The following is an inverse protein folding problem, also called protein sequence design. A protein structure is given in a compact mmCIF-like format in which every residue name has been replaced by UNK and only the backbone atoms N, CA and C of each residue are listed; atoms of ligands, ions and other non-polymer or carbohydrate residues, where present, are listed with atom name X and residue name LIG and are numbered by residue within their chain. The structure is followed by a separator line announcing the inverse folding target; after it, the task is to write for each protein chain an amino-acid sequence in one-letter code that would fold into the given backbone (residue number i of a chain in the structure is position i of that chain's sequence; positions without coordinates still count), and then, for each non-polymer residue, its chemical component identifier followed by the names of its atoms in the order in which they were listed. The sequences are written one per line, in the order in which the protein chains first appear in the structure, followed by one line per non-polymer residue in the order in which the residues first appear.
data_IF_988707422360
#
_entry.id   IF_988707422360
#
_cell.length_a   1.000
_cell.length_b   1.000
_cell.length_c   1.000
_cell.angle_alpha   90.00
_cell.angle_beta   90.00
_cell.angle_gamma   90.00
#
_symmetry.space_group_name_H-M   'P 1'
#
loop_
_entity.id
_entity.type
_entity.pdbx_description
1 polymer ?
#
# COMPACT_ATOMS: atom_id res chain seq x y z
N UNK A 1 2.73 -2.79 41.14
CA UNK A 1 2.33 -2.34 39.33
C UNK A 1 2.44 -3.11 39.06
N UNK A 2 1.21 -3.28 37.92
CA UNK A 2 1.21 -3.97 36.51
C UNK A 2 2.42 -3.98 35.61
N UNK A 3 2.87 -4.67 35.03
CA UNK A 3 3.78 -4.59 34.03
C UNK A 3 3.19 -4.79 32.84
N UNK A 4 2.40 -3.48 32.47
CA UNK A 4 2.18 -2.68 30.99
C UNK A 4 3.01 -3.98 29.95
N UNK A 5 4.45 -3.67 29.98
CA UNK A 5 4.43 -3.76 28.56
C UNK A 5 4.61 -5.85 28.64
N UNK A 6 4.52 -5.93 29.62
CA UNK A 6 4.47 -7.60 29.58
C UNK A 6 2.97 -8.22 29.54
N UNK A 7 1.94 -7.14 29.59
CA UNK A 7 0.63 -7.40 29.63
C UNK A 7 0.33 -6.85 27.83
N UNK A 8 0.82 -6.24 27.13
CA UNK A 8 1.00 -6.01 26.05
C UNK A 8 1.48 -7.15 24.73
N UNK A 9 2.57 -7.47 25.26
CA UNK A 9 3.62 -8.62 24.87
C UNK A 9 2.75 -9.68 24.92
N UNK A 10 1.64 -10.09 25.72
CA UNK A 10 0.86 -10.97 25.51
C UNK A 10 -0.09 -11.30 24.97
N UNK A 11 -0.85 -9.84 25.07
CA UNK A 11 -1.85 -9.29 24.24
C UNK A 11 -1.69 -9.36 22.57
N UNK A 12 -0.65 -9.13 22.17
CA UNK A 12 0.09 -9.55 21.01
C UNK A 12 0.32 -10.65 20.33
N UNK A 13 0.58 -11.29 21.80
CA UNK A 13 0.87 -12.89 21.57
C UNK A 13 -0.56 -13.76 20.91
N UNK A 14 -1.72 -13.41 21.78
CA UNK A 14 -2.85 -13.72 21.54
C UNK A 14 -3.58 -13.38 20.06
N UNK A 15 -3.42 -12.32 19.87
CA UNK A 15 -4.18 -11.74 18.66
C UNK A 15 -3.40 -12.51 17.58
N UNK A 16 -1.79 -12.45 17.54
CA UNK A 16 -1.25 -13.51 16.64
C UNK A 16 -1.63 -14.85 16.02
N UNK A 17 -1.89 -15.50 17.63
CA UNK A 17 -2.84 -16.66 17.48
C UNK A 17 -4.29 -16.58 16.88
N UNK A 18 -5.14 -15.68 17.25
CA UNK A 18 -6.37 -15.43 16.54
C UNK A 18 -6.61 -15.08 15.23
N UNK A 19 -5.23 -14.21 14.81
CA UNK A 19 -4.96 -14.14 13.41
C UNK A 19 -4.87 -15.03 12.64
N UNK A 20 -3.82 -15.87 12.54
CA UNK A 20 -3.73 -17.31 11.97
C UNK A 20 -1.87 -16.13 11.52
N UNK A 21 -1.42 -15.04 12.18
CA UNK A 21 -0.11 -14.65 11.85
C UNK A 21 1.04 -14.86 12.54
N UNK A 22 2.57 -15.16 12.39
CA UNK A 22 3.49 -15.02 13.07
C UNK A 22 3.30 -14.25 14.07
N UNK A 23 3.77 -14.61 15.33
CA UNK A 23 4.28 -13.70 16.62
C UNK A 23 4.88 -12.18 15.66
N UNK A 24 6.37 -12.80 15.44
CA UNK A 24 7.25 -11.67 14.92
C UNK A 24 6.26 -10.82 14.10
N UNK A 25 5.38 -11.14 12.99
CA UNK A 25 4.68 -10.38 12.06
C UNK A 25 3.81 -9.32 12.96
N UNK A 26 3.17 -10.07 14.15
CA UNK A 26 2.10 -9.16 14.63
C UNK A 26 2.91 -8.28 15.58
N UNK A 27 3.85 -8.68 16.26
CA UNK A 27 4.71 -7.25 17.01
C UNK A 27 5.48 -6.29 15.83
N UNK A 28 5.97 -6.86 14.49
CA UNK A 28 6.05 -5.95 13.98
C UNK A 28 5.21 -4.89 13.15
N UNK A 29 4.27 -5.12 12.73
CA UNK A 29 2.98 -4.95 12.25
C UNK A 29 2.74 -3.56 13.78
N UNK A 30 2.99 -3.85 15.05
CA UNK A 30 2.16 -3.63 16.27
C UNK A 30 3.47 -2.11 16.55
N UNK A 31 4.81 -2.15 16.00
CA UNK A 31 5.42 -1.88 16.32
C UNK A 31 5.77 0.01 15.05
N UNK A 32 4.94 -0.76 13.44
CA UNK A 32 4.81 0.06 12.36
C UNK A 32 3.64 1.04 13.09
N UNK A 33 2.56 0.22 13.73
CA UNK A 33 1.51 1.15 14.19
C UNK A 33 1.99 2.57 15.64
N UNK A 34 2.99 2.32 16.60
CA UNK A 34 3.68 2.96 17.06
C UNK A 34 4.48 4.57 16.37
N UNK A 35 4.99 4.05 15.46
CA UNK A 35 5.86 4.69 14.36
C UNK A 35 4.89 5.85 14.17
N UNK A 36 3.28 5.41 13.22
CA UNK A 36 2.27 5.69 12.70
C UNK A 36 2.09 6.76 13.87
N UNK A 37 1.53 6.43 15.13
CA UNK A 37 1.34 7.96 16.47
C UNK A 37 2.01 8.42 16.45
N UNK A 38 3.49 8.26 16.39
CA UNK A 38 4.52 9.29 16.13
C UNK A 38 4.34 10.24 15.41
N UNK A 39 4.43 9.55 13.98
CA UNK A 39 3.64 10.57 12.64
C UNK A 39 2.80 11.43 12.89
N UNK A 40 1.37 10.79 13.65
CA UNK A 40 0.35 11.54 13.79
C UNK A 40 0.31 12.68 15.14
N UNK A 41 0.91 12.38 15.56
CA UNK A 41 1.55 13.84 16.76
C UNK A 41 2.10 14.54 16.78
N UNK A 42 3.16 14.36 15.31
CA UNK A 42 4.38 15.21 15.21
C UNK A 42 3.74 16.38 14.32
N UNK A 43 4.17 17.56 13.72
CA UNK A 43 4.33 18.72 12.78
C UNK A 43 4.24 18.14 11.72
N UNK A 44 5.10 16.60 11.44
CA UNK A 44 5.83 16.34 10.28
C UNK A 44 4.53 15.22 9.76
N UNK A 45 3.64 15.01 10.13
CA UNK A 45 2.20 14.24 9.14
C UNK A 45 2.13 14.70 7.66
N UNK A 46 1.97 15.80 7.03
CA UNK A 46 2.23 16.33 5.97
C UNK A 46 3.23 15.96 5.30
N UNK A 47 4.16 15.40 5.73
CA UNK A 47 5.22 15.46 4.55
C UNK A 47 5.32 13.88 3.84
N UNK A 48 4.53 12.79 4.88
CA UNK A 48 4.44 11.28 4.65
C UNK A 48 2.83 11.15 4.62
N UNK A 49 2.87 10.53 3.18
CA UNK A 49 1.81 9.96 2.54
C UNK A 49 1.81 8.79 2.39
N UNK A 50 1.25 7.62 3.51
CA UNK A 50 1.14 6.22 3.80
C UNK A 50 0.41 5.59 2.06
N UNK A 51 1.53 4.85 1.53
CA UNK A 51 0.68 3.99 0.78
C UNK A 51 0.85 2.28 1.15
N UNK A 52 1.41 1.73 -0.20
CA UNK A 52 1.57 0.36 -0.30
C UNK A 52 1.02 -0.68 0.00
N UNK A 53 1.53 -1.54 0.50
CA UNK A 53 0.99 -2.57 0.99
C UNK A 53 -0.28 -2.65 2.70
N UNK A 54 0.93 -1.64 3.52
CA UNK A 54 0.20 -1.36 4.72
C UNK A 54 -0.89 -0.48 4.85
N UNK A 55 -1.11 0.23 4.09
CA UNK A 55 -2.32 1.24 3.50
C UNK A 55 -3.38 0.09 3.40
N UNK A 56 -3.28 -0.86 2.14
CA UNK A 56 -4.64 -1.63 2.31
C UNK A 56 -4.67 -2.54 3.59
N UNK A 57 -3.95 -3.16 3.55
CA UNK A 57 -4.15 -3.77 5.07
C UNK A 57 -4.75 -3.24 5.83
N UNK A 58 -4.71 -1.95 6.67
CA UNK A 58 -4.78 -1.20 7.58
C UNK A 58 -6.41 -0.80 7.13
N UNK A 59 -6.71 -0.05 6.23
CA UNK A 59 -8.02 0.14 5.32
C UNK A 59 -9.04 -0.67 5.10
N UNK A 60 -8.40 -2.43 5.05
CA UNK A 60 -9.66 -3.75 4.97
C UNK A 60 -9.55 -3.92 6.19
N UNK A 61 -9.30 -3.54 7.64
CA UNK A 61 -9.58 -3.71 9.03
C UNK A 61 -8.84 -5.73 9.44
N UNK A 62 -7.22 -5.17 8.37
CA UNK A 62 -6.34 -6.46 8.09
C UNK A 62 -6.77 -7.98 7.95
N UNK A 63 -8.12 -7.76 6.78
CA UNK A 63 -8.82 -8.68 5.85
C UNK A 63 -7.79 -9.09 4.93
N UNK A 64 -7.29 -7.98 3.99
CA UNK A 64 -6.01 -8.11 3.11
C UNK A 64 -4.91 -9.23 3.36
N UNK A 65 -4.37 -9.42 2.09
CA UNK A 65 -2.75 -10.01 2.72
C UNK A 65 -2.43 -9.08 3.39
N UNK A 66 -1.15 -9.99 4.44
CA UNK A 66 -0.82 -9.34 5.35
C UNK A 66 0.68 -8.58 4.82
N UNK A 67 0.91 -7.36 5.42
CA UNK A 67 2.36 -6.92 4.91
C UNK A 67 3.28 -6.65 5.82
N UNK A 68 4.59 -7.03 5.71
CA UNK A 68 5.76 -6.29 6.42
C UNK A 68 6.06 -4.88 6.23
N UNK A 69 6.05 -4.18 5.06
CA UNK A 69 6.57 -3.31 4.34
C UNK A 69 5.72 -2.12 4.50
N UNK A 70 6.54 -0.99 4.59
CA UNK A 70 6.20 0.46 5.22
C UNK A 70 6.18 1.57 3.98
N UNK A 71 5.76 1.70 3.34
CA UNK A 71 5.63 2.48 1.90
C UNK A 71 5.35 3.80 2.35
N UNK A 72 5.63 4.89 1.99
CA UNK A 72 5.42 6.28 1.92
C UNK A 72 5.91 7.23 0.77
N UNK A 73 5.37 7.67 0.63
CA UNK A 73 5.45 9.10 -0.37
C UNK A 73 5.65 10.17 0.08
N UNK A 74 7.38 10.63 0.05
CA UNK A 74 7.80 11.65 0.85
C UNK A 74 7.43 12.87 0.07
N UNK A 75 6.94 14.15 0.62
CA UNK A 75 6.38 15.37 -0.45
C UNK A 75 6.93 16.74 0.48
N UNK A 76 7.10 17.47 -0.45
CA UNK A 76 7.33 18.80 0.11
C UNK A 76 8.82 18.77 0.87
N UNK A 77 9.71 17.72 0.34
CA UNK A 77 10.81 17.90 0.93
C UNK A 77 12.09 17.30 0.43
N UNK A 78 13.34 17.43 0.30
CA UNK A 78 14.28 17.00 0.07
C UNK A 78 14.55 15.32 0.22
N UNK A 79 14.69 14.50 -1.00
CA UNK A 79 15.46 13.25 -0.25
C UNK A 79 16.15 13.04 -0.51
N UNK A 80 17.52 13.64 0.71
CA UNK A 80 18.71 13.44 0.64
C UNK A 80 18.80 12.80 1.97
N UNK A 81 19.54 11.76 2.77
CA UNK A 81 20.00 11.06 3.66
C UNK A 81 19.45 11.45 4.72
N UNK A 82 20.36 12.98 4.71
CA UNK A 82 20.79 13.97 5.88
C UNK A 82 19.11 14.70 6.18
N UNK A 83 18.15 14.95 5.37
CA UNK A 83 17.11 15.22 5.58
C UNK A 83 16.11 14.51 5.77
N UNK A 84 16.11 13.19 5.55
CA UNK A 84 15.00 12.31 6.14
C UNK A 84 15.78 11.58 7.35
N UNK A 85 16.92 11.14 7.39
CA UNK A 85 17.22 10.95 9.08
C UNK A 85 16.95 12.01 10.09
N UNK A 86 16.64 13.38 9.73
CA UNK A 86 16.42 14.68 10.44
C UNK A 86 15.02 14.20 10.80
N UNK A 87 14.25 14.06 9.60
CA UNK A 87 12.56 13.98 9.53
C UNK A 87 12.05 12.89 10.24
N UNK A 88 12.79 11.58 10.26
CA UNK A 88 12.92 10.01 11.07
C UNK A 88 12.95 10.68 12.65
N UNK A 89 14.38 10.91 12.99
CA UNK A 89 14.80 11.22 14.21
C UNK A 89 13.78 12.62 15.12
N UNK A 90 13.27 13.30 14.01
CA UNK A 90 12.28 14.02 14.68
C UNK A 90 10.93 13.68 15.20
N UNK A 91 10.51 12.31 13.79
CA UNK A 91 9.25 11.89 14.55
C UNK A 91 9.48 10.48 15.92
N UNK A 92 10.78 10.09 15.60
CA UNK A 92 11.13 9.00 17.31
C UNK A 92 11.20 9.46 17.98
N UNK A 93 11.27 11.00 18.28
CA UNK A 93 10.91 11.50 19.57
C UNK A 93 9.68 12.28 20.16
N UNK A 94 9.01 12.10 19.39
CA UNK A 94 7.52 12.38 19.87
C UNK A 94 6.65 11.71 20.99
N UNK A 95 6.31 11.74 22.07
CA UNK A 95 5.75 11.08 22.88
C UNK A 95 4.31 10.69 22.64
N UNK A 96 3.91 9.31 22.62
CA UNK A 96 3.24 8.65 22.19
C UNK A 96 1.97 8.13 23.86
N UNK A 97 2.64 8.32 25.17
CA UNK A 97 2.18 7.82 26.21
C UNK A 97 2.77 6.73 26.12
N UNK A 98 3.06 5.88 25.73
CA UNK A 98 3.60 4.61 25.43
C UNK A 98 5.10 4.67 25.44
N UNK A 99 5.66 4.86 26.71
CA UNK A 99 6.97 5.17 27.32
C UNK A 99 7.94 3.80 27.74
N UNK A 100 7.06 2.36 27.51
CA UNK A 100 7.75 1.83 27.31
C UNK A 100 8.18 1.17 26.36
N UNK A 101 7.59 1.74 24.79
CA UNK A 101 8.14 1.57 23.67
C UNK A 101 9.24 2.32 23.20
N UNK A 102 10.66 2.08 23.05
CA UNK A 102 11.44 2.75 22.30
C UNK A 102 11.29 2.28 21.00
N UNK A 103 12.20 3.69 20.21
CA UNK A 103 12.00 3.87 18.67
C UNK A 103 13.47 4.29 18.35
N UNK A 104 14.56 3.82 17.90
CA UNK A 104 15.56 4.28 17.43
C UNK A 104 15.48 4.13 15.70
N UNK A 105 16.58 4.50 14.82
CA UNK A 105 16.63 5.05 13.45
C UNK A 105 18.47 4.23 13.67
N UNK A 106 18.13 3.37 13.23
CA UNK A 106 20.09 2.10 13.26
C UNK A 106 20.78 2.37 11.30
N UNK A 107 20.34 2.79 10.65
CA UNK A 107 20.63 3.61 9.65
C UNK A 107 19.82 3.70 8.24
N UNK A 108 20.38 4.39 7.25
CA UNK A 108 19.30 5.06 5.92
C UNK A 108 20.09 4.77 4.67
N UNK A 109 19.32 3.90 3.71
CA UNK A 109 20.31 3.51 2.33
C UNK A 109 19.28 4.30 1.49
N UNK A 110 19.79 4.60 0.09
CA UNK A 110 19.13 4.40 -1.22
C UNK A 110 18.69 3.30 -1.87
N UNK A 111 16.98 3.36 -1.92
CA UNK A 111 16.47 2.64 -2.81
C UNK A 111 16.83 2.96 -4.12
N UNK A 112 17.10 1.64 -5.07
CA UNK A 112 17.11 1.81 -6.30
C UNK A 112 17.72 3.09 -7.18
N UNK A 113 19.10 3.42 -7.04
CA UNK A 113 20.16 4.90 -7.08
C UNK A 113 19.94 5.09 -8.42
N UNK A 114 19.63 4.03 -9.12
CA UNK A 114 19.85 3.95 -11.05
C UNK A 114 18.57 4.83 -11.28
N UNK A 115 17.31 4.94 -10.72
CA UNK A 115 16.51 5.98 -10.93
C UNK A 115 16.42 7.54 -11.11
N UNK A 116 15.62 7.94 -11.75
CA UNK A 116 15.64 9.18 -11.90
C UNK A 116 14.96 10.14 -10.34
N UNK A 117 14.13 8.80 -9.72
CA UNK A 117 13.17 9.29 -8.76
C UNK A 117 13.92 8.07 -7.99
N UNK A 118 14.88 8.08 -6.97
CA UNK A 118 14.98 7.30 -6.14
C UNK A 118 14.76 7.71 -4.49
N UNK A 119 14.63 6.05 -4.30
CA UNK A 119 13.72 6.74 -2.30
C UNK A 119 15.06 6.15 -1.48
N UNK A 120 14.64 6.42 -0.65
CA UNK A 120 15.31 6.25 0.80
C UNK A 120 14.42 5.32 1.79
N UNK A 121 15.48 3.94 2.49
CA UNK A 121 15.23 3.49 3.52
C UNK A 121 15.24 3.69 4.49
N UNK A 122 14.73 3.67 5.72
CA UNK A 122 15.31 4.21 6.92
C UNK A 122 15.52 3.07 7.99
N UNK A 123 16.26 2.31 8.28
CA UNK A 123 15.74 1.26 9.42
C UNK A 123 15.41 1.24 10.50
N UNK A 124 14.42 1.03 11.27
CA UNK A 124 13.90 1.15 12.65
C UNK A 124 14.01 0.12 13.23
N UNK A 125 14.68 0.24 14.61
CA UNK A 125 14.37 -0.83 15.78
C UNK A 125 13.01 -0.23 17.06
N UNK A 126 12.18 -0.91 16.80
CA UNK A 126 11.40 -1.16 18.06
C UNK A 126 11.70 -1.82 19.11
N UNK A 127 11.74 -1.59 20.03
CA UNK A 127 11.94 -2.14 21.71
C UNK A 127 10.67 -2.10 22.90
N UNK A 128 10.22 -3.20 22.87
CA UNK A 128 9.57 -3.08 24.24
C UNK A 128 10.10 -4.31 24.60
N UNK A 129 10.32 -3.90 26.44
CA UNK A 129 11.27 -5.08 27.33
C UNK A 129 12.57 -5.49 26.50
N UNK A 130 12.78 -6.94 26.27
CA UNK A 130 13.91 -7.48 25.69
C UNK A 130 13.58 -7.47 24.65
N UNK A 131 12.27 -7.68 24.07
CA UNK A 131 12.21 -8.04 22.65
C UNK A 131 12.71 -6.63 21.37
N UNK A 132 13.29 -6.78 20.34
CA UNK A 132 13.41 -5.69 19.57
C UNK A 132 13.00 -6.71 17.95
N UNK A 133 12.45 -5.63 17.53
CA UNK A 133 11.43 -5.50 16.39
C UNK A 133 12.17 -4.55 15.41
N UNK A 134 13.14 -5.01 14.41
CA UNK A 134 13.23 -4.57 13.42
C UNK A 134 12.53 -4.31 12.22
N UNK A 135 12.01 -2.98 11.42
CA UNK A 135 11.52 -3.02 10.22
C UNK A 135 12.26 -1.89 9.45
N UNK A 136 11.91 -1.89 7.92
CA UNK A 136 12.11 -0.73 7.21
C UNK A 136 10.99 0.58 7.22
N UNK A 137 11.24 1.54 6.91
CA UNK A 137 10.06 2.51 6.21
C UNK A 137 11.24 3.16 5.07
N UNK A 138 10.18 2.58 3.61
CA UNK A 138 10.53 3.04 2.54
C UNK A 138 9.96 4.50 1.87
N UNK A 139 10.65 5.77 2.16
CA UNK A 139 9.86 6.52 1.26
C UNK A 139 10.76 6.72 -0.35
N UNK A 140 9.58 6.85 -1.22
CA UNK A 140 9.98 6.91 -2.24
C UNK A 140 9.34 8.63 -3.01
N UNK A 141 9.86 9.05 -3.55
CA UNK A 141 9.37 10.44 -4.56
C UNK A 141 8.85 10.81 -5.52
N UNK A 142 8.04 11.58 -6.09
CA UNK A 142 8.29 12.03 -7.48
C UNK A 142 6.50 11.63 -8.17
N UNK A 143 6.01 10.37 -7.60
CA UNK A 143 4.55 9.95 -7.36
C UNK A 143 3.43 10.91 -7.21
N UNK A 144 2.45 10.64 -8.41
CA UNK A 144 1.84 12.04 -8.36
C UNK A 144 0.12 11.22 -7.58
N UNK A 145 -0.54 11.80 -6.73
CA UNK A 145 -1.58 11.24 -6.11
C UNK A 145 -3.18 11.96 -6.57
N UNK A 146 -4.06 11.06 -7.05
CA UNK A 146 -5.47 11.73 -7.33
C UNK A 146 -6.32 10.97 -6.92
N UNK A 147 -7.73 11.88 -6.34
CA UNK A 147 -7.63 13.23 -6.59
C UNK A 147 -6.65 13.93 -5.72
N UNK A 148 -6.47 13.51 -4.33
CA UNK A 148 -5.19 14.08 -3.29
C UNK A 148 -5.02 13.12 -2.63
N UNK A 149 -3.94 13.17 -1.77
CA UNK A 149 -3.86 12.37 -0.11
C UNK A 149 -5.08 13.22 0.66
N UNK A 150 -5.53 11.72 1.39
CA UNK A 150 -6.56 11.98 2.38
C UNK A 150 -6.24 11.55 4.10
N UNK A 151 -6.70 12.70 4.93
CA UNK A 151 -6.44 12.09 6.44
C UNK A 151 -7.76 10.83 6.37
N UNK A 152 -6.81 9.92 6.97
CA UNK A 152 -7.46 8.55 7.54
C UNK A 152 -6.97 7.74 8.99
N UNK A 153 -8.00 7.62 9.79
CA UNK A 153 -7.83 6.91 10.59
C UNK A 153 -7.36 5.72 10.58
N UNK A 154 -6.02 5.30 11.00
CA UNK A 154 -5.90 3.75 10.92
C UNK A 154 -6.31 3.00 11.97
N UNK A 155 -6.76 1.42 11.64
CA UNK A 155 -7.17 0.50 12.67
C UNK A 155 -5.84 0.07 13.06
N UNK A 156 -6.05 -0.05 14.00
CA UNK A 156 -4.70 -0.73 15.79
C UNK A 156 -4.71 -2.63 15.87
N UNK A 157 -3.84 -2.99 15.91
CA UNK A 157 -3.45 -4.15 16.26
C UNK A 157 -3.98 -4.62 17.98
N UNK A 158 -4.51 -3.71 18.42
CA UNK A 158 -5.32 -3.38 20.11
C UNK A 158 -5.67 -2.55 19.91
N UNK A 159 -7.47 -2.84 20.61
CA UNK A 159 -8.22 -1.24 20.99
C UNK A 159 -7.67 -0.46 21.86
N UNK A 160 -7.15 -1.12 23.08
CA UNK A 160 -7.11 -0.26 23.79
C UNK A 160 -5.37 1.06 23.51
N UNK A 161 -5.13 0.84 22.35
CA UNK A 161 -4.19 2.10 21.87
C UNK A 161 -5.22 3.46 20.81
N UNK A 162 -4.84 4.32 21.05
CA UNK A 162 -4.83 5.55 19.97
C UNK A 162 -4.88 5.26 18.58
N UNK A 163 -5.65 5.24 17.57
CA UNK A 163 -5.79 5.09 16.35
C UNK A 163 -5.04 6.15 16.07
N UNK A 164 -3.80 6.26 15.07
CA UNK A 164 -3.29 7.25 14.10
C UNK A 164 -4.29 8.01 12.86
N UNK A 165 -4.32 9.29 12.84
CA UNK A 165 -4.82 9.88 11.78
C UNK A 165 -3.24 10.62 10.95
N UNK A 166 -3.10 9.48 10.29
CA UNK A 166 -2.75 10.13 9.04
C UNK A 166 -3.23 10.11 7.71
N UNK A 167 -2.12 11.01 6.72
CA UNK A 167 -2.22 11.25 5.44
C UNK A 167 -2.18 9.91 4.74
N UNK A 168 -2.90 9.64 3.38
CA UNK A 168 -2.80 8.43 3.24
C UNK A 168 -3.05 8.64 1.37
N UNK A 169 -2.81 7.42 0.54
CA UNK A 169 -2.95 7.46 -0.65
C UNK A 169 -4.76 7.36 -0.77
N UNK A 170 -4.93 7.85 -2.40
CA UNK A 170 -6.65 7.03 -2.64
C UNK A 170 -6.44 5.74 -2.92
N UNK A 171 -7.46 5.62 -2.93
CA UNK A 171 -7.38 4.26 -3.86
C UNK A 171 -6.72 4.08 -5.10
N UNK A 172 -7.43 5.19 -6.09
CA UNK A 172 -7.15 5.26 -8.14
C UNK A 172 -5.99 5.34 -7.81
N UNK A 173 -5.28 6.20 -7.07
CA UNK A 173 -3.85 6.08 -7.15
C UNK A 173 -2.98 4.58 -6.50
N UNK A 174 -3.16 4.10 -5.88
CA UNK A 174 -2.97 2.94 -5.20
C UNK A 174 -3.25 1.75 -6.54
N UNK A 175 -4.44 1.71 -7.23
CA UNK A 175 -4.49 1.33 -8.71
C UNK A 175 -3.59 1.56 -9.47
N UNK A 176 -3.47 2.74 -9.38
CA UNK A 176 -2.81 2.99 -10.59
C UNK A 176 -0.85 2.61 -10.82
N UNK A 177 -0.74 2.69 -10.05
CA UNK A 177 0.78 2.53 -9.15
C UNK A 177 0.89 1.16 -9.47
N UNK A 178 -0.12 -0.08 -8.99
CA UNK A 178 0.05 -1.14 -9.20
C UNK A 178 -0.49 -1.66 -10.81
N UNK A 179 -1.23 -0.99 -11.12
CA UNK A 179 -0.96 -1.24 -13.04
C UNK A 179 0.00 -0.94 -13.77
N UNK A 180 0.53 0.76 -13.80
CA UNK A 180 1.55 0.82 -13.74
C UNK A 180 3.08 -0.41 -13.73
N UNK A 181 2.99 -0.79 -12.90
CA UNK A 181 4.04 -1.78 -12.17
C UNK A 181 3.86 -3.05 -13.06
N UNK A 182 2.85 -3.71 -13.38
CA UNK A 182 2.58 -4.58 -14.81
C UNK A 182 2.91 -4.18 -16.01
N UNK A 183 2.34 -3.07 -16.16
CA UNK A 183 2.69 -2.73 -17.67
C UNK A 183 4.12 -1.89 -17.80
N UNK A 184 4.89 -2.11 -16.82
CA UNK A 184 6.69 -1.87 -17.18
C UNK A 184 7.37 -2.89 -17.30
N UNK A 185 6.96 -4.16 -16.83
CA UNK A 185 7.22 -5.38 -16.71
C UNK A 185 6.89 -6.67 -17.38
N UNK A 186 5.25 -6.64 -17.43
CA UNK A 186 5.02 -7.68 -17.87
C UNK A 186 5.04 -9.29 -17.35
N UNK A 187 5.75 -9.99 -17.95
CA UNK A 187 6.02 -11.33 -17.58
C UNK A 187 7.08 -11.43 -17.17
N UNK A 188 8.00 -10.67 -17.15
CA UNK A 188 9.02 -10.56 -16.53
C UNK A 188 9.06 -10.05 -15.20
N UNK A 189 7.59 -9.60 -14.19
CA UNK A 189 7.13 -9.28 -12.89
C UNK A 189 7.24 -10.24 -12.24
N UNK A 190 7.78 -10.32 -10.99
CA UNK A 190 7.83 -11.11 -10.02
C UNK A 190 6.88 -10.62 -9.29
N UNK A 191 6.21 -9.78 -9.41
CA UNK A 191 5.36 -8.84 -8.23
C UNK A 191 4.09 -9.50 -7.85
N UNK A 192 3.70 -10.40 -7.71
CA UNK A 192 2.26 -11.09 -8.00
C UNK A 192 1.27 -10.72 -6.68
N UNK A 193 1.82 -9.90 -5.55
CA UNK A 193 1.29 -9.01 -5.12
C UNK A 193 0.62 -8.06 -5.67
N UNK A 194 0.71 -7.55 -6.82
CA UNK A 194 0.25 -6.48 -7.37
C UNK A 194 -1.14 -6.67 -8.33
N UNK A 195 -1.19 -8.07 -8.71
CA UNK A 195 -2.14 -8.22 -9.39
C UNK A 195 -3.49 -8.79 -8.43
N UNK A 196 -2.98 -9.14 -7.33
CA UNK A 196 -3.76 -9.57 -6.03
C UNK A 196 -4.28 -8.76 -5.22
N UNK A 197 -3.70 -7.34 -5.15
CA UNK A 197 -3.91 -6.44 -4.66
C UNK A 197 -5.23 -5.61 -5.55
N UNK A 198 -4.89 -5.34 -7.07
CA UNK A 198 -6.00 -4.96 -7.87
C UNK A 198 -7.35 -6.21 -7.72
N UNK A 199 -6.68 -7.25 -8.17
CA UNK A 199 -7.94 -8.09 -7.41
C UNK A 199 -9.12 -7.79 -6.44
N UNK A 200 -8.56 -8.05 -5.40
CA UNK A 200 -8.95 -7.81 -3.97
C UNK A 200 -9.76 -6.51 -3.75
N UNK A 201 -9.34 -4.87 -4.34
CA UNK A 201 -9.71 -3.42 -4.37
C UNK A 201 -11.07 -3.84 -5.15
N UNK A 202 -10.75 -4.04 -6.25
CA UNK A 202 -11.64 -4.12 -7.21
C UNK A 202 -13.05 -5.02 -6.47
N UNK A 203 -12.98 -5.97 -5.92
CA UNK A 203 -13.98 -6.54 -5.38
C UNK A 203 -14.67 -5.98 -3.75
N UNK A 204 -13.79 -5.51 -3.71
CA UNK A 204 -14.16 -4.76 -2.13
C UNK A 204 -14.73 -3.25 -1.94
N UNK A 205 -13.97 -2.79 -2.95
CA UNK A 205 -14.90 -0.99 -3.50
C UNK A 205 -15.10 -0.76 -4.24
N UNK A 206 -15.96 0.39 -4.12
CA UNK A 206 -16.47 1.08 -5.24
C UNK A 206 -15.60 2.55 -5.85
N UNK A 207 -15.63 2.90 -7.02
CA UNK A 207 -14.46 3.87 -7.86
C UNK A 207 -15.18 4.20 -8.45
N UNK A 208 -14.69 5.84 -8.67
CA UNK A 208 -15.47 6.82 -9.19
C UNK A 208 -14.59 6.56 -10.89
N UNK A 209 -14.88 6.27 -12.18
CA UNK A 209 -13.83 5.65 -13.51
C UNK A 209 -13.61 7.00 -13.56
N UNK A 210 -14.12 8.18 -12.99
CA UNK A 210 -13.42 9.59 -13.99
C UNK A 210 -11.57 9.85 -12.83
N UNK A 211 -12.12 9.48 -11.78
CA UNK A 211 -10.95 9.59 -11.22
C UNK A 211 -9.86 8.50 -11.03
N UNK A 212 -10.34 7.01 -11.64
CA UNK A 212 -9.06 6.37 -11.59
C UNK A 212 -8.96 6.25 -12.98
N UNK A 213 -9.16 7.18 -14.08
CA UNK A 213 -9.17 6.96 -15.54
C UNK A 213 -7.69 8.00 -15.39
N UNK A 214 -8.28 9.42 -14.50
CA UNK A 214 -7.25 10.43 -14.45
C UNK A 214 -5.61 10.00 -13.38
N UNK A 215 -6.25 9.30 -12.59
CA UNK A 215 -5.25 8.39 -11.74
C UNK A 215 -4.00 7.89 -12.68
N UNK A 216 -4.81 6.58 -13.34
CA UNK A 216 -3.75 5.95 -14.32
C UNK A 216 -3.20 6.45 -15.28
N UNK A 217 -3.75 7.23 -16.01
CA UNK A 217 -2.99 8.18 -16.71
C UNK A 217 -2.25 9.47 -16.08
N UNK A 218 -2.63 9.69 -15.49
CA UNK A 218 -1.30 10.84 -14.18
C UNK A 218 -0.13 10.27 -14.06
N UNK A 219 -0.40 8.77 -13.71
CA UNK A 219 0.63 7.59 -13.17
C UNK A 219 2.02 7.54 -14.27
N UNK A 220 1.31 7.33 -15.34
CA UNK A 220 1.68 6.58 -16.40
C UNK A 220 2.87 7.85 -17.05
N UNK A 221 1.96 9.13 -17.60
CA UNK A 221 2.91 9.90 -17.57
C UNK A 221 3.70 10.30 -16.91
N UNK A 222 3.84 10.45 -15.24
CA UNK A 222 5.01 10.72 -14.76
C UNK A 222 6.15 9.74 -14.41
N UNK A 223 5.10 8.62 -14.53
CA UNK A 223 6.50 7.60 -14.92
C UNK A 223 7.44 7.16 -16.00
N UNK A 224 6.62 7.56 -17.19
CA UNK A 224 7.13 7.84 -18.26
C UNK A 224 6.76 6.48 -19.15
N UNK A 225 5.86 5.72 -18.74
CA UNK A 225 5.63 4.16 -18.79
C UNK A 225 5.06 4.18 -20.01
N UNK A 226 5.66 4.01 -21.26
CA UNK A 226 4.91 3.35 -22.73
C UNK A 226 3.71 2.57 -22.82
N UNK A 227 2.79 3.09 -23.57
CA UNK A 227 1.51 2.28 -23.73
C UNK A 227 0.98 2.77 -25.24
N UNK A 228 0.53 1.26 -25.28
CA UNK A 228 -0.38 1.28 -26.20
C UNK A 228 -1.95 0.33 -26.68
N UNK A 229 -2.28 0.59 -27.55
CA UNK A 229 -3.64 -0.51 -27.96
C UNK A 229 -3.56 -1.92 -27.89
N UNK A 230 -2.23 -2.49 -27.54
CA UNK A 230 -2.04 -3.87 -27.04
C UNK A 230 -1.39 -3.96 -26.30
N UNK A 231 -1.25 -3.17 -25.43
CA UNK A 231 -0.77 -3.42 -24.18
C UNK A 231 -1.67 -3.79 -23.00
N UNK A 232 -2.62 -3.72 -23.32
CA UNK A 232 -3.99 -4.52 -22.14
C UNK A 232 -3.84 -5.82 -22.60
N UNK A 233 -4.10 -6.05 -23.82
CA UNK A 233 -4.18 -7.34 -24.43
C UNK A 233 -3.15 -8.61 -23.92
N UNK A 234 -1.71 -8.18 -24.12
CA UNK A 234 -0.46 -8.32 -23.64
C UNK A 234 -0.85 -8.53 -21.57
N UNK A 235 -1.06 -7.91 -21.45
CA UNK A 235 -1.73 -8.07 -19.37
C UNK A 235 -2.78 -9.46 -19.48
N UNK A 236 -3.80 -9.54 -20.37
CA UNK A 236 -4.28 -10.67 -20.71
C UNK A 236 -3.89 -12.08 -20.93
N UNK A 237 -3.08 -11.82 -21.69
CA UNK A 237 -2.13 -13.13 -21.95
C UNK A 237 -1.31 -13.56 -20.98
N UNK A 238 -1.21 -13.19 -20.07
CA UNK A 238 -0.22 -13.66 -18.81
C UNK A 238 -0.82 -14.30 -18.20
N UNK A 239 -2.40 -14.34 -18.43
CA UNK A 239 -3.17 -15.87 -17.77
C UNK A 239 -2.22 -16.95 -17.98
N UNK A 240 -2.32 -17.17 -19.70
CA UNK A 240 -1.77 -18.54 -19.97
C UNK A 240 -0.23 -18.65 -19.46
N UNK A 241 0.19 -17.90 -19.16
CA UNK A 241 1.82 -17.54 -18.74
C UNK A 241 1.93 -18.61 -18.01
N UNK A 242 3.20 -20.01 -18.42
CA UNK A 242 3.24 -21.26 -17.36
C UNK A 242 4.56 -20.45 -15.92
N UNK A 243 5.00 -19.66 -16.30
CA UNK A 243 6.05 -18.97 -15.26
C UNK A 243 4.94 -18.02 -14.59
N UNK A 244 4.03 -17.24 -14.90
CA UNK A 244 3.61 -16.17 -14.08
C UNK A 244 2.44 -17.33 -13.22
N UNK A 245 1.76 -18.30 -14.06
CA UNK A 245 1.31 -19.35 -12.77
C UNK A 245 1.67 -19.87 -12.06
N UNK A 246 3.24 -20.58 -12.29
CA UNK A 246 4.13 -20.93 -11.01
C UNK A 246 4.01 -19.78 -9.99
N UNK A 247 4.84 -18.72 -10.17
CA UNK A 247 4.91 -17.35 -9.71
C UNK A 247 3.75 -17.57 -8.65
N UNK A 248 2.36 -17.58 -8.97
CA UNK A 248 1.15 -16.80 -8.46
C UNK A 248 1.04 -18.07 -7.42
N UNK A 249 1.17 -19.61 -8.24
CA UNK A 249 1.10 -20.58 -7.04
C UNK A 249 2.03 -20.67 -5.48
N UNK A 250 3.14 -20.02 -6.11
CA UNK A 250 4.33 -19.57 -4.76
C UNK A 250 3.56 -18.47 -3.77
N UNK A 251 3.15 -17.42 -4.64
CA UNK A 251 2.89 -16.19 -3.80
C UNK A 251 1.17 -16.70 -3.00
N UNK A 252 0.33 -16.74 -3.75
CA UNK A 252 -0.90 -17.65 -2.89
C UNK A 252 -0.54 -18.53 -1.74
N UNK A 253 0.50 -19.41 -1.26
CA UNK A 253 1.41 -19.83 0.31
C UNK A 253 1.37 -19.05 0.88
N UNK A 254 2.20 -17.92 0.67
CA UNK A 254 2.80 -16.59 1.14
C UNK A 254 1.20 -16.30 2.55
N UNK A 255 0.04 -16.16 1.25
CA UNK A 255 -0.95 -15.47 1.60
C UNK A 255 -1.84 -16.66 2.42
N UNK A 256 -1.21 -17.93 2.66
CA UNK A 256 -1.93 -19.37 2.62
C UNK A 256 -3.25 -19.44 2.08
N UNK A 257 -3.84 -19.13 1.02
CA UNK A 257 -4.40 -19.26 0.05
C UNK A 257 -4.43 -20.06 -1.44
N UNK A 258 -5.31 -21.20 -1.45
CA UNK A 258 -4.75 -22.26 -2.79
C UNK A 258 -5.76 -22.63 -3.26
N UNK A 259 -6.42 -21.64 -3.38
CA UNK A 259 -7.80 -21.97 -4.23
C UNK A 259 -8.06 -21.19 -5.19
N UNK A 260 -7.43 -19.85 -5.19
CA UNK A 260 -7.89 -18.52 -6.39
C UNK A 260 -6.25 -19.05 -7.73
N UNK A 261 -7.22 -18.83 -8.80
CA UNK A 261 -6.88 -19.27 -10.11
C UNK A 261 -6.22 -17.82 -10.65
N UNK A 262 -5.07 -18.32 -11.37
CA UNK A 262 -3.77 -16.85 -11.76
C UNK A 262 -5.45 -16.10 -12.88
N UNK A 263 -5.99 -16.81 -13.46
CA UNK A 263 -6.77 -16.74 -14.64
C UNK A 263 -8.16 -16.16 -14.25
N UNK A 264 -8.52 -16.27 -12.81
CA UNK A 264 -9.90 -15.56 -12.35
C UNK A 264 -8.98 -14.05 -11.87
N UNK A 265 -7.94 -14.07 -11.51
CA UNK A 265 -7.32 -12.54 -10.95
C UNK A 265 -7.17 -11.79 -12.71
N UNK A 266 -6.91 -12.10 -12.90
CA UNK A 266 -6.36 -11.72 -14.48
C UNK A 266 -8.14 -11.09 -15.46
N UNK A 267 -9.23 -12.42 -15.16
CA UNK A 267 -10.13 -11.67 -15.73
C UNK A 267 -11.09 -10.81 -14.80
N UNK A 268 -10.80 -10.66 -13.79
CA UNK A 268 -11.19 -9.72 -12.84
C UNK A 268 -10.60 -8.35 -13.35
N UNK A 269 -9.73 -8.27 -13.45
CA UNK A 269 -8.52 -7.10 -13.51
C UNK A 269 -8.74 -6.99 -15.24
N UNK A 270 -9.43 -7.51 -16.29
CA UNK A 270 -9.84 -7.14 -17.35
C UNK A 270 -11.29 -6.18 -17.14
N UNK A 271 -11.85 -7.18 -17.04
CA UNK A 271 -13.07 -6.25 -16.41
C UNK A 271 -13.36 -5.07 -15.66
N UNK A 272 -12.22 -4.88 -14.64
CA UNK A 272 -12.10 -3.90 -14.07
C UNK A 272 -11.53 -2.87 -15.19
N UNK A 273 -10.49 -3.15 -15.68
CA UNK A 273 -9.40 -2.09 -16.00
C UNK A 273 -9.52 -1.72 -17.66
N UNK A 274 -9.48 -2.76 -18.28
CA UNK A 274 -9.47 -2.55 -19.80
C UNK A 274 -10.43 -1.40 -20.32
N UNK A 275 -11.76 -1.33 -19.78
CA UNK A 275 -12.67 -0.25 -20.49
C UNK A 275 -11.72 1.41 -20.14
N UNK A 276 -11.61 1.24 -18.71
CA UNK A 276 -10.85 2.67 -18.68
C UNK A 276 -9.54 2.79 -19.41
N UNK A 277 -8.76 1.42 -19.54
CA UNK A 277 -7.37 1.71 -20.10
C UNK A 277 -8.04 2.70 -21.95
N UNK A 278 -8.88 1.39 -21.88
CA UNK A 278 -9.43 2.21 -23.59
C UNK A 278 -9.96 3.45 -23.56
N UNK A 279 -10.66 3.52 -23.04
CA UNK A 279 -10.86 5.52 -23.16
C UNK A 279 -9.12 6.04 -22.33
N UNK A 280 -8.68 5.83 -22.23
CA UNK A 280 -7.23 6.46 -21.91
C UNK A 280 -6.18 6.51 -23.48
N UNK A 281 -6.30 5.63 -23.77
CA UNK A 281 -5.89 4.97 -25.13
C UNK A 281 -6.67 6.21 -26.26
N UNK A 282 -7.98 5.98 -26.11
CA UNK A 282 -8.51 6.38 -27.33
C UNK A 282 -9.05 7.90 -27.00
N UNK A 283 -8.59 8.77 -25.74
CA UNK A 283 -8.54 9.70 -25.17
C UNK A 283 -10.03 10.14 -25.16
N UNK A 284 -11.10 9.06 -24.91
CA UNK A 284 -12.31 8.98 -24.33
C UNK A 284 -12.59 9.94 -23.07
N UNK A 285 -14.27 10.63 -22.94
CA UNK A 285 -14.57 10.30 -21.94
C UNK A 285 -14.69 8.89 -20.82
N UNK A 286 -14.58 9.26 -19.94
CA UNK A 286 -14.68 8.49 -18.75
C UNK A 286 -16.22 8.37 -17.17
N UNK A 287 -16.93 8.37 -17.48
CA UNK A 287 -17.89 8.75 -16.30
C UNK A 287 -18.73 7.79 -15.71
N UNK A 288 -18.16 6.57 -15.64
CA UNK A 288 -18.71 5.19 -15.12
C UNK A 288 -18.47 5.01 -13.88
N UNK A 289 -19.42 4.39 -13.09
CA UNK A 289 -18.93 3.98 -11.75
C UNK A 289 -18.93 2.85 -11.28
N UNK A 290 -17.72 2.03 -10.63
CA UNK A 290 -17.26 0.78 -10.68
C UNK A 290 -18.03 0.61 -8.87
N UNK A 291 -19.37 -0.47 -8.93
CA UNK A 291 -20.28 -0.99 -7.63
C UNK A 291 -19.18 -2.14 -7.86
N UNK A 292 -18.19 -2.90 -6.75
CA UNK A 292 -17.72 -4.19 -6.31
C UNK A 292 -18.95 -5.19 -6.78
N UNK A 293 -20.27 -5.00 -6.37
CA UNK A 293 -21.14 -5.80 -6.40
C UNK A 293 -21.71 -5.92 -7.89
N UNK A 294 -21.56 -4.69 -8.62
CA UNK A 294 -22.67 -4.24 -9.79
C UNK A 294 -21.60 -4.02 -11.23
N UNK A 295 -20.33 -4.26 -10.81
CA UNK A 295 -19.59 -3.79 -11.50
C UNK A 295 -19.38 -2.11 -12.66
N UNK A 296 -18.81 -2.04 -13.76
CA UNK A 296 -19.27 -0.85 -14.52
C UNK A 296 -20.88 -0.32 -14.84
N UNK A 297 -21.07 1.08 -14.23
CA UNK A 297 -22.58 1.56 -14.37
C UNK A 297 -22.33 2.91 -14.87
N UNK A 298 -23.51 3.51 -15.67
CA UNK A 298 -23.50 4.50 -16.01
C UNK A 298 -23.67 5.32 -14.73
N UNK A 299 -23.22 6.77 -14.53
CA UNK A 299 -23.34 7.49 -13.27
C UNK A 299 -24.88 8.09 -13.14
N UNK A 300 -25.50 7.54 -12.63
CA UNK A 300 -26.61 8.00 -12.09
C UNK A 300 -27.50 9.62 -11.79
N UNK A 301 -25.90 10.41 -11.51
CA UNK A 301 -26.05 11.42 -11.37
C UNK A 301 -26.11 12.50 -12.42
N UNK A 302 -25.96 11.80 -13.51
CA UNK A 302 -26.00 12.49 -14.81
C UNK A 302 -27.12 12.84 -15.76
N UNK A 303 -28.23 12.54 -14.94
CA UNK A 303 -29.91 12.08 -15.62
C UNK A 303 -30.53 13.22 -14.61
N UNK A 304 -30.37 14.00 -14.03
CA UNK A 304 -30.75 15.19 -13.15
C UNK A 304 -30.50 16.44 -13.85
N UNK A 305 -29.78 16.83 -14.73
CA UNK A 305 -30.01 17.98 -15.50
C UNK A 305 -30.78 18.39 -16.35
#
# INVERSE_FOLDING_TARGET
MDDIAASVLAKLRNKAKAAGISYQQCLQLFMQEEFLRKLSKSGLKKFLVLKGGLFIYTLTNFESRATIDVDFLLRDMSNSIDVVETLIDEILKVSTGNDYIEMTASGFEEISPQRKYHGISAQIIGKIKNVRVPFNIDMGIGDVIVPHAMEQKIQTQLPDFEAPVILTYSLESTIAEKFDAILQRFELTGRMKDFYDIYYLARTFDFDGAKLKAAIFETLQRRGTPYDRNSFKRVVSLAEDVDMQKRWKYFLKTIKDDTLEFSVVIEEIQIFLEPVFDAIVNEDEWQKQWGFLTKWNENERSLQL
#
